data_IF_242574420269
#
_entry.id   IF_242574420269
#
_cell.length_a   1.000
_cell.length_b   1.000
_cell.length_c   1.000
_cell.angle_alpha   90.00
_cell.angle_beta   90.00
_cell.angle_gamma   90.00
#
_symmetry.space_group_name_H-M   'P 1'
#
loop_
_entity.id
_entity.type
_entity.pdbx_description
1 polymer ?
#
# COMPACT_ATOMS: atom_id res chain seq x y z
N UNK A 1 4.76 -13.64 1.90
CA UNK A 1 3.50 -14.37 1.30
C UNK A 1 3.51 -15.63 1.64
N UNK A 2 4.19 -16.27 2.33
CA UNK A 2 4.05 -17.82 2.94
C UNK A 2 2.87 -17.58 4.33
N UNK A 3 2.32 -16.95 4.56
CA UNK A 3 1.69 -17.25 6.01
C UNK A 3 0.06 -16.34 5.53
N UNK A 4 -0.48 -15.63 4.22
CA UNK A 4 -1.53 -15.41 3.82
C UNK A 4 -2.01 -16.04 2.68
N UNK A 5 -1.25 -16.36 1.59
CA UNK A 5 -1.38 -17.69 0.28
C UNK A 5 -0.64 -18.47 0.29
N UNK A 6 -0.29 -19.78 1.11
CA UNK A 6 0.71 -21.03 0.94
C UNK A 6 0.78 -21.28 -0.20
N UNK A 7 -0.70 -21.62 -1.15
CA UNK A 7 -0.74 -22.09 -2.81
C UNK A 7 -0.38 -21.24 -3.88
N UNK A 8 -0.17 -19.77 -3.19
CA UNK A 8 -0.21 -18.71 -4.53
C UNK A 8 0.88 -18.20 -4.49
N UNK A 9 1.87 -18.00 -6.01
CA UNK A 9 3.04 -17.58 -5.79
C UNK A 9 2.64 -16.22 -6.36
N UNK A 10 3.77 -15.12 -6.51
CA UNK A 10 3.80 -13.80 -7.18
C UNK A 10 4.61 -13.93 -7.96
N UNK A 11 4.74 -13.26 -9.13
CA UNK A 11 5.69 -13.44 -10.27
C UNK A 11 6.68 -12.11 -9.96
N UNK A 12 8.31 -12.44 -10.44
CA UNK A 12 8.73 -11.65 -9.88
C UNK A 12 8.18 -9.48 -10.98
N UNK A 13 7.77 -9.64 -11.93
CA UNK A 13 7.85 -8.75 -12.17
C UNK A 13 6.11 -7.83 -11.34
N UNK A 14 5.11 -8.90 -10.83
CA UNK A 14 4.26 -8.64 -10.53
C UNK A 14 5.19 -7.81 -9.26
N UNK A 15 6.24 -8.19 -8.29
CA UNK A 15 6.68 -8.03 -6.73
C UNK A 15 6.79 -6.31 -7.31
N UNK A 16 7.85 -6.01 -8.54
CA UNK A 16 8.41 -5.13 -8.41
C UNK A 16 7.29 -4.44 -8.55
N UNK A 17 5.82 -4.35 -9.41
CA UNK A 17 5.31 -3.42 -8.78
C UNK A 17 4.52 -2.96 -8.51
N UNK A 18 4.51 -4.13 -6.99
CA UNK A 18 3.90 -3.59 -5.77
C UNK A 18 4.68 -3.38 -4.93
N UNK A 19 5.97 -3.55 -5.19
CA UNK A 19 6.83 -2.54 -4.36
C UNK A 19 6.81 -0.83 -4.62
N UNK A 20 6.84 -0.62 -5.88
CA UNK A 20 6.94 0.66 -6.42
C UNK A 20 5.66 1.48 -6.01
N UNK A 21 4.32 0.62 -5.89
CA UNK A 21 3.15 1.03 -5.71
C UNK A 21 3.25 1.61 -4.02
N UNK A 22 4.02 0.38 -3.21
CA UNK A 22 4.18 1.28 -1.91
C UNK A 22 4.75 1.84 -1.51
N UNK A 23 5.75 2.38 -2.09
CA UNK A 23 6.67 3.73 -2.25
C UNK A 23 6.12 4.88 -2.70
N UNK A 24 5.30 4.62 -3.59
CA UNK A 24 4.28 6.12 -4.31
C UNK A 24 3.46 6.55 -2.70
N UNK A 25 2.80 5.08 -2.32
CA UNK A 25 2.17 5.78 -1.26
C UNK A 25 2.68 6.03 -0.02
N UNK A 26 3.33 5.48 0.40
CA UNK A 26 4.33 6.05 1.34
C UNK A 26 4.92 7.17 1.48
N UNK A 27 5.23 7.86 0.20
CA UNK A 27 5.72 9.15 -0.13
C UNK A 27 4.53 10.34 0.04
N UNK A 28 3.51 9.53 -0.60
CA UNK A 28 1.86 10.48 -0.18
C UNK A 28 1.39 10.63 0.60
N UNK A 29 1.75 9.65 1.58
CA UNK A 29 1.16 10.03 3.31
C UNK A 29 1.79 10.99 4.14
N UNK A 30 3.21 10.22 3.92
CA UNK A 30 4.55 11.35 4.21
C UNK A 30 4.08 12.70 3.93
N UNK A 31 3.76 12.89 2.77
CA UNK A 31 4.11 14.22 2.18
C UNK A 31 3.04 14.75 3.01
N UNK A 32 1.59 14.25 3.20
CA UNK A 32 0.56 14.60 3.74
C UNK A 32 0.42 14.87 4.86
N UNK A 33 0.86 14.07 6.10
CA UNK A 33 1.06 14.22 7.18
C UNK A 33 2.26 15.04 7.23
N UNK A 34 3.19 15.39 6.25
CA UNK A 34 4.35 16.67 7.12
C UNK A 34 3.30 18.00 6.51
N UNK A 35 2.60 17.55 6.04
CA UNK A 35 2.13 19.38 5.66
C UNK A 35 1.34 19.42 6.36
N UNK A 36 0.07 18.11 7.15
CA UNK A 36 -0.71 18.09 8.48
C UNK A 36 0.15 18.66 9.39
N UNK A 37 1.12 18.26 9.69
CA UNK A 37 1.77 18.63 11.05
C UNK A 37 2.62 20.04 10.86
N UNK A 38 2.76 20.47 9.87
CA UNK A 38 3.02 21.90 9.47
C UNK A 38 1.70 23.15 9.47
N UNK A 39 0.60 22.32 9.43
CA UNK A 39 -0.90 23.19 9.56
C UNK A 39 -0.76 23.43 11.10
N UNK A 40 -0.43 22.42 11.60
CA UNK A 40 -1.00 22.62 13.36
C UNK A 40 0.55 22.41 14.35
N UNK A 41 1.40 23.37 13.02
CA UNK A 41 2.82 24.42 13.79
C UNK A 41 3.22 23.25 14.72
N UNK A 42 3.40 21.82 14.12
CA UNK A 42 4.36 21.00 14.94
C UNK A 42 5.52 20.66 14.28
N UNK A 43 6.64 20.98 15.00
CA UNK A 43 8.06 19.90 13.94
C UNK A 43 8.06 18.38 14.14
N UNK A 44 7.24 17.86 14.18
CA UNK A 44 6.97 16.34 14.89
C UNK A 44 5.85 15.77 14.08
N UNK A 45 5.54 14.86 13.23
CA UNK A 45 5.04 14.34 12.32
C UNK A 45 3.98 13.19 13.71
N UNK A 46 2.90 13.41 14.30
CA UNK A 46 2.57 12.36 15.35
C UNK A 46 1.73 10.87 14.31
N UNK A 47 1.27 10.09 15.44
CA UNK A 47 0.03 9.31 14.66
C UNK A 47 -0.95 9.31 14.32
N UNK A 48 -1.88 11.11 14.85
CA UNK A 48 -2.40 11.95 14.56
C UNK A 48 -2.18 12.17 12.86
N UNK A 49 -1.69 13.06 12.28
CA UNK A 49 -1.12 13.25 11.33
C UNK A 49 -1.53 12.13 10.58
N UNK A 50 -0.32 11.07 10.52
CA UNK A 50 -0.40 9.67 9.85
C UNK A 50 -2.16 9.33 9.34
N UNK A 51 -2.70 9.34 10.61
CA UNK A 51 -4.01 9.09 10.77
C UNK A 51 -4.57 9.57 9.43
N UNK A 52 -4.76 11.17 9.54
CA UNK A 52 -5.41 12.06 8.74
C UNK A 52 -5.17 12.05 7.46
N UNK A 53 -3.93 11.74 7.32
CA UNK A 53 -3.12 11.78 6.27
C UNK A 53 -3.90 10.59 5.06
N UNK A 54 -4.21 9.39 6.08
CA UNK A 54 -4.73 7.82 5.46
C UNK A 54 -5.92 8.41 5.11
N UNK A 55 -6.81 9.00 6.10
CA UNK A 55 -8.55 8.73 5.80
C UNK A 55 -8.58 10.02 4.43
N UNK A 56 -7.64 10.62 4.00
CA UNK A 56 -7.76 12.08 2.98
C UNK A 56 -7.11 11.43 2.00
N UNK A 57 -6.05 10.13 1.90
CA UNK A 57 -5.61 9.81 0.74
C UNK A 57 -6.38 8.69 0.61
N UNK A 58 -6.85 7.63 1.29
CA UNK A 58 -7.41 6.40 0.98
C UNK A 58 -8.94 6.42 1.30
N UNK A 59 -9.70 6.04 0.20
CA UNK A 59 -11.44 6.37 0.39
C UNK A 59 -12.00 4.89 0.81
N UNK A 60 -13.33 4.81 1.75
CA UNK A 60 -14.31 4.14 1.86
C UNK A 60 -13.52 2.97 2.64
N UNK A 61 -13.72 1.83 2.42
CA UNK A 61 -13.59 0.10 3.54
C UNK A 61 -12.48 -0.20 3.83
N UNK A 62 -11.61 0.74 2.41
CA UNK A 62 -10.11 0.71 2.87
C UNK A 62 -9.32 1.02 3.40
N UNK A 63 -10.16 2.71 3.73
CA UNK A 63 -9.04 3.24 5.02
C UNK A 63 -9.32 2.74 6.17
N UNK A 64 -10.91 2.34 6.57
CA UNK A 64 -11.37 1.63 7.89
C UNK A 64 -10.92 0.66 8.21
N UNK A 65 -10.41 -0.41 7.17
CA UNK A 65 -9.57 -1.33 7.53
C UNK A 65 -8.05 -0.97 7.81
N UNK A 66 -7.41 -0.05 7.10
CA UNK A 66 -6.43 0.48 7.52
C UNK A 66 -6.18 1.19 8.93
N UNK A 67 -7.30 1.79 8.95
CA UNK A 67 -7.35 2.73 10.34
C UNK A 67 -7.42 1.67 11.53
N UNK A 68 -8.26 0.64 11.74
CA UNK A 68 -8.08 -0.61 12.34
C UNK A 68 -7.09 -0.74 12.80
N UNK A 69 -6.41 -1.27 11.97
CA UNK A 69 -5.00 -1.60 11.66
C UNK A 69 -3.91 -0.68 12.78
N UNK A 70 -3.79 0.32 12.22
CA UNK A 70 -2.90 1.24 12.48
C UNK A 70 -3.48 1.58 14.17
N UNK A 71 -4.50 1.24 14.54
CA UNK A 71 -5.16 1.70 16.03
C UNK A 71 -4.50 0.39 16.67
N UNK A 72 -4.37 -1.02 16.30
CA UNK A 72 -3.96 -2.11 16.59
C UNK A 72 -2.54 -2.17 16.84
N UNK A 73 -2.42 -1.31 15.97
CA UNK A 73 -0.57 -1.24 16.29
C UNK A 73 0.08 -0.08 16.99
N UNK A 74 -1.04 0.50 17.41
CA UNK A 74 -0.43 1.45 18.59
C UNK A 74 -1.03 0.63 19.66
N UNK A 75 -1.87 0.34 20.27
CA UNK A 75 -1.74 -0.36 21.04
C UNK A 75 -1.20 -1.36 21.68
N UNK A 76 -0.52 -2.14 20.55
CA UNK A 76 0.80 -3.25 20.23
C UNK A 76 2.06 -2.96 20.79
N UNK A 77 2.06 -1.07 20.77
CA UNK A 77 3.65 -0.29 20.52
C UNK A 77 3.41 0.47 21.44
N UNK A 78 3.54 0.38 22.75
CA UNK A 78 3.23 1.58 23.67
C UNK A 78 4.82 2.59 23.85
N UNK A 79 6.03 2.06 22.94
CA UNK A 79 6.82 2.28 24.07
C UNK A 79 8.26 2.68 22.46
N UNK A 80 7.85 2.77 21.55
CA UNK A 80 9.27 2.85 20.00
C UNK A 80 8.20 3.85 19.38
N UNK A 81 8.75 4.91 18.48
CA UNK A 81 8.39 5.50 17.57
C UNK A 81 6.75 5.64 16.58
N UNK A 82 6.15 5.93 17.90
CA UNK A 82 4.39 5.49 17.56
C UNK A 82 4.24 5.79 15.66
N UNK A 83 4.43 7.25 15.26
CA UNK A 83 4.32 7.48 13.77
C UNK A 83 4.47 6.70 13.12
N UNK A 84 5.60 6.23 13.35
CA UNK A 84 6.95 5.03 12.10
C UNK A 84 6.04 3.81 11.96
N UNK A 85 5.52 2.75 13.57
CA UNK A 85 4.78 1.50 13.88
C UNK A 85 3.73 1.81 12.70
N UNK A 86 2.82 3.01 12.67
CA UNK A 86 1.20 3.28 12.34
C UNK A 86 1.31 3.35 10.62
N UNK A 87 2.56 3.80 10.00
CA UNK A 87 2.94 4.07 8.82
C UNK A 87 3.54 2.43 8.89
N UNK A 88 4.33 1.89 8.76
CA UNK A 88 4.77 0.40 8.36
C UNK A 88 3.00 -0.33 8.81
N UNK A 89 2.26 -0.14 9.69
CA UNK A 89 0.96 -0.98 9.58
C UNK A 89 0.18 -0.98 8.51
N UNK A 90 0.09 0.40 8.66
CA UNK A 90 -0.98 0.54 7.29
C UNK A 90 -0.42 0.05 5.78
N UNK A 91 1.13 -0.03 5.45
CA UNK A 91 1.56 -0.16 4.64
C UNK A 91 1.48 -1.71 4.39
N UNK A 92 1.65 -2.42 5.36
CA UNK A 92 1.46 -4.08 5.55
C UNK A 92 -0.18 -4.20 5.31
N UNK A 93 -1.23 -3.65 5.65
CA UNK A 93 -2.84 -4.16 5.84
C UNK A 93 -3.06 -3.54 4.11
N UNK A 94 -2.59 -2.86 3.62
CA UNK A 94 -2.97 -2.29 2.49
C UNK A 94 -2.12 -3.56 1.58
N UNK A 95 -0.83 -3.86 1.56
CA UNK A 95 -0.22 -4.65 0.42
C UNK A 95 -0.56 -5.73 0.79
N UNK A 96 -1.75 -6.06 1.74
CA UNK A 96 -1.96 -7.98 2.36
C UNK A 96 -3.52 -7.44 1.68
N UNK A 97 -4.18 -6.52 1.89
CA UNK A 97 -5.17 -6.60 0.77
C UNK A 97 -5.51 -6.44 -0.73
N UNK A 98 -4.26 -5.60 -1.19
CA UNK A 98 -4.27 -5.71 -3.08
C UNK A 98 -3.31 -7.10 -2.69
N UNK A 99 -2.69 -7.79 -2.21
CA UNK A 99 -2.15 -9.41 -3.06
C UNK A 99 -3.45 -10.43 -2.76
N UNK A 100 -4.32 -9.94 -1.58
CA UNK A 100 -5.76 -10.72 -1.45
C UNK A 100 -6.77 -10.68 -2.52
N UNK A 101 -6.70 -9.52 -2.73
CA UNK A 101 -7.51 -9.02 -4.05
C UNK A 101 -7.10 -9.36 -5.39
N UNK A 102 -6.11 -9.72 -5.70
CA UNK A 102 -5.37 -9.92 -6.85
C UNK A 102 -5.02 -11.54 -6.95
N UNK A 103 -4.96 -12.14 -5.38
CA UNK A 103 -5.10 -14.09 -5.55
C UNK A 103 -6.31 -14.08 -5.86
N UNK A 104 -7.71 -13.34 -5.63
CA UNK A 104 -8.53 -13.51 -5.95
C UNK A 104 -8.68 -13.99 -7.27
N UNK A 105 -8.53 -12.94 -7.92
CA UNK A 105 -8.93 -12.41 -9.30
C UNK A 105 -7.70 -13.35 -10.30
N UNK A 106 -6.62 -13.98 -9.49
CA UNK A 106 -6.02 -14.93 -10.04
C UNK A 106 -6.51 -16.07 -9.74
N UNK A 107 -6.84 -16.37 -8.76
CA UNK A 107 -8.21 -17.94 -8.83
C UNK A 107 -9.03 -17.65 -10.03
N UNK A 108 -9.87 -16.95 -9.55
CA UNK A 108 -10.97 -16.84 -10.90
C UNK A 108 -10.87 -17.10 -12.31
N UNK A 109 -9.56 -16.88 -12.65
CA UNK A 109 -8.76 -17.10 -13.75
C UNK A 109 -8.40 -18.12 -13.71
N UNK A 110 -8.29 -19.43 -12.53
CA UNK A 110 -7.66 -20.85 -12.42
C UNK A 110 -5.94 -20.74 -12.71
N UNK A 111 -5.29 -19.26 -12.29
CA UNK A 111 -4.15 -19.32 -12.12
C UNK A 111 -3.63 -18.95 -10.61
N UNK A 112 -2.50 -20.30 -10.36
CA UNK A 112 -1.95 -20.12 -8.79
C UNK A 112 -0.83 -19.24 -8.87
N UNK A 113 -0.55 -18.67 -10.14
CA UNK A 113 0.36 -16.92 -10.19
C UNK A 113 -0.17 -15.86 -10.28
N UNK A 114 0.35 -14.74 -9.04
CA UNK A 114 -0.13 -13.36 -9.61
C UNK A 114 0.60 -12.68 -10.31
N UNK A 115 -0.17 -12.22 -11.80
CA UNK A 115 0.46 -11.84 -12.40
C UNK A 115 0.93 -9.89 -12.32
N UNK A 116 1.28 -9.51 -13.07
CA UNK A 116 1.04 -8.00 -13.23
C UNK A 116 -0.42 -7.32 -13.60
N UNK A 117 -1.18 -8.13 -14.24
CA UNK A 117 -2.45 -7.90 -14.89
C UNK A 117 -3.35 -7.61 -13.45
N UNK A 118 -3.49 -9.20 -12.27
CA UNK A 118 -4.25 -8.91 -11.42
C UNK A 118 -3.72 -7.74 -10.39
N UNK A 119 -2.20 -7.68 -10.51
CA UNK A 119 -2.08 -6.15 -9.39
C UNK A 119 -2.40 -5.14 -9.73
N UNK A 120 -2.08 -4.72 -11.29
CA UNK A 120 -3.22 -3.65 -11.67
C UNK A 120 -4.58 -3.65 -11.60
N UNK A 121 -5.44 -4.41 -11.21
CA UNK A 121 -6.82 -4.66 -11.40
C UNK A 121 -6.41 -4.49 -10.37
N UNK A 122 -6.59 -4.97 -9.46
CA UNK A 122 -6.54 -4.96 -8.24
C UNK A 122 -6.59 -3.62 -7.38
N UNK A 123 -4.95 -2.94 -7.64
CA UNK A 123 -4.72 -1.77 -7.44
C UNK A 123 -5.99 -0.33 -7.87
N UNK A 124 -6.24 -0.60 -9.33
CA UNK A 124 -7.54 -0.01 -10.06
C UNK A 124 -8.70 0.34 -9.26
N UNK A 125 -9.43 -1.23 -8.81
CA UNK A 125 -10.00 -1.62 -7.81
C UNK A 125 -10.32 -1.12 -6.25
N UNK A 126 -8.72 -0.87 -6.01
CA UNK A 126 -9.22 -0.62 -4.51
C UNK A 126 -8.40 1.26 -3.96
N UNK A 127 -8.11 2.10 -5.25
CA UNK A 127 -8.14 3.41 -5.18
C UNK A 127 -9.01 4.11 -6.33
N UNK A 128 -9.57 4.97 -6.30
CA UNK A 128 -10.30 5.46 -7.33
C UNK A 128 -10.03 6.48 -8.33
N UNK A 129 -9.58 6.29 -9.51
CA UNK A 129 -9.27 7.39 -10.32
C UNK A 129 -7.12 7.16 -10.85
N UNK A 130 -7.02 8.77 -10.35
CA UNK A 130 -6.50 9.52 -10.99
C UNK A 130 -4.51 8.45 -10.29
N UNK A 131 -4.73 8.19 -8.85
CA UNK A 131 -3.52 8.04 -8.03
C UNK A 131 -3.67 6.25 -8.84
N UNK A 132 -4.34 5.88 -9.25
CA UNK A 132 -4.21 4.33 -9.52
C UNK A 132 -3.39 4.56 -11.14
N UNK A 133 -3.82 5.49 -11.82
CA UNK A 133 -3.39 5.33 -13.44
C UNK A 133 -1.91 5.98 -12.83
N UNK A 134 -1.16 6.65 -12.01
CA UNK A 134 0.32 7.28 -11.55
C UNK A 134 1.27 5.71 -11.06
N UNK A 135 0.61 5.21 -10.37
CA UNK A 135 1.42 4.09 -9.56
C UNK A 135 2.08 2.97 -10.88
N UNK A 136 0.57 2.71 -11.42
CA UNK A 136 0.81 1.83 -12.51
C UNK A 136 1.44 2.06 -13.30
N UNK A 137 1.50 3.36 -14.11
CA UNK A 137 2.42 4.02 -14.63
C UNK A 137 3.80 3.76 -14.66
N UNK A 138 4.39 4.42 -13.36
CA UNK A 138 5.86 4.28 -12.68
C UNK A 138 6.00 2.88 -12.42
N UNK A 139 5.36 1.84 -12.01
CA UNK A 139 5.32 0.54 -11.64
C UNK A 139 5.93 -0.10 -13.55
N UNK A 140 4.93 0.47 -14.16
CA UNK A 140 5.24 -0.08 -15.74
C UNK A 140 6.23 0.36 -16.70
N UNK A 141 7.12 1.65 -16.16
CA UNK A 141 8.27 2.17 -16.15
C UNK A 141 9.19 1.37 -15.74
N UNK A 142 9.10 1.27 -14.21
CA UNK A 142 10.00 0.40 -13.78
C UNK A 142 10.20 -1.17 -13.87
N UNK A 143 9.14 -1.65 -14.43
CA UNK A 143 9.39 -3.53 -15.18
C UNK A 143 10.15 -3.15 -16.46
N UNK A 144 10.12 -2.40 -16.96
CA UNK A 144 10.90 -1.85 -18.58
C UNK A 144 12.06 -1.37 -18.25
N UNK A 145 12.41 -0.95 -16.91
CA UNK A 145 14.08 -0.75 -16.49
C UNK A 145 14.60 -1.70 -16.20
N UNK A 146 13.99 -2.65 -15.65
CA UNK A 146 14.25 -3.56 -14.91
C UNK A 146 14.50 -4.74 -16.28
N UNK A 147 13.61 -4.69 -17.19
CA UNK A 147 14.18 -6.07 -18.55
C UNK A 147 14.85 -5.35 -19.47
N UNK A 148 15.29 -4.03 -19.10
CA UNK A 148 16.37 -3.56 -19.88
C UNK A 148 18.05 -3.61 -19.25
N UNK A 149 17.91 -3.78 -18.42
CA UNK A 149 18.76 -4.38 -17.58
C UNK A 149 19.67 -5.83 -17.72
N UNK A 150 19.45 -6.63 -17.96
CA UNK A 150 19.46 -8.09 -17.99
C UNK A 150 20.27 -8.12 -20.01
#
# INVERSE_FOLDING_TARGET
MKQVHPDTGISNKAMIIMNSFVNDLFERIAAEASRLAQYNRRSTISSREIQTAVRLLIPGQLAKHAMSEGTKAITKYTSSNKAMIIMNSFVNDLFERIAAEASRLAQYNRRSTISIREIQTAVRLLIPGQLAKHSISEGTKAVTRYTCSE
#
